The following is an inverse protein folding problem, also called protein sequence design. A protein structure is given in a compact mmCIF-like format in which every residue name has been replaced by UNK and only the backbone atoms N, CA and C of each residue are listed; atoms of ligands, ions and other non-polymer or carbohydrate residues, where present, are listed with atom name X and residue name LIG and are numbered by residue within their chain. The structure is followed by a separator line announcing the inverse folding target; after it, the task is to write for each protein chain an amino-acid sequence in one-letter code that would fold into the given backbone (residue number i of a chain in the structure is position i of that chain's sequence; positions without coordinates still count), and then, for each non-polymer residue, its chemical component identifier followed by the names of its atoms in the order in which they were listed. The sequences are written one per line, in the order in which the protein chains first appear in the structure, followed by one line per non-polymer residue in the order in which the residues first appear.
data_IF_386504814433
#
_entry.id   IF_386504814433
#
_cell.length_a   1.000
_cell.length_b   1.000
_cell.length_c   1.000
_cell.angle_alpha   90.00
_cell.angle_beta   90.00
_cell.angle_gamma   90.00
#
_symmetry.space_group_name_H-M   'P 1'
#
loop_
_entity.id
_entity.type
_entity.pdbx_description
1 polymer ?
#
# COMPACT_ATOMS: atom_id res chain seq x y z
N UNK A 1 3.60 28.03 12.31
CA UNK A 1 3.43 28.04 10.72
C UNK A 1 2.93 29.34 10.66
N UNK A 2 2.96 30.08 9.07
CA UNK A 2 2.53 31.26 8.70
C UNK A 2 1.67 30.91 7.83
N UNK A 3 0.24 31.18 7.81
CA UNK A 3 -0.53 31.20 6.92
C UNK A 3 -0.30 32.08 5.45
N UNK A 4 -0.17 31.87 4.46
CA UNK A 4 -0.11 32.54 3.12
C UNK A 4 -1.26 32.17 2.20
N UNK A 5 -1.61 33.37 1.64
CA UNK A 5 -2.69 33.03 0.08
C UNK A 5 -1.92 33.66 -1.14
N UNK A 6 -0.18 33.57 -1.00
CA UNK A 6 0.94 33.36 -2.20
C UNK A 6 0.67 31.88 -2.73
N UNK A 7 -0.01 32.03 -3.75
CA UNK A 7 0.02 31.06 -4.86
C UNK A 7 0.94 30.60 -5.09
N UNK A 8 2.48 31.05 -5.53
CA UNK A 8 3.64 30.37 -5.75
C UNK A 8 4.03 29.53 -3.92
N UNK A 9 3.88 30.24 -3.34
CA UNK A 9 3.88 29.25 -1.96
C UNK A 9 3.27 28.29 -1.67
N UNK A 10 1.58 28.18 -2.14
CA UNK A 10 1.16 27.00 -1.83
C UNK A 10 1.69 26.19 -3.05
N UNK A 11 1.56 27.18 -4.17
CA UNK A 11 2.37 25.69 -5.41
C UNK A 11 3.43 25.14 -4.77
N UNK A 12 4.46 25.33 -4.07
CA UNK A 12 5.65 25.03 -3.15
C UNK A 12 4.74 23.92 -2.33
N UNK A 13 4.24 24.35 -1.90
CA UNK A 13 3.92 23.56 -0.48
C UNK A 13 3.05 21.99 -1.34
N UNK A 14 2.36 22.48 -1.92
CA UNK A 14 1.74 21.00 -2.94
C UNK A 14 2.63 20.30 -3.49
N UNK A 15 4.17 20.92 -4.44
CA UNK A 15 4.51 20.03 -4.69
C UNK A 15 5.24 19.05 -4.11
N UNK A 16 6.09 19.75 -2.68
CA UNK A 16 6.68 18.85 -1.27
C UNK A 16 5.22 17.71 -0.90
N UNK A 17 4.23 18.24 -1.02
CA UNK A 17 2.93 16.53 -0.37
C UNK A 17 2.81 15.57 -1.35
N UNK A 18 2.83 16.20 -2.99
CA UNK A 18 2.78 14.53 -3.58
C UNK A 18 4.04 13.93 -3.87
N UNK A 19 5.15 14.40 -3.44
CA UNK A 19 6.21 13.61 -3.32
C UNK A 19 6.87 12.85 -1.89
N UNK A 20 5.58 13.13 -0.82
CA UNK A 20 5.38 12.62 0.61
C UNK A 20 5.86 11.15 0.76
N UNK A 21 4.20 10.67 0.10
CA UNK A 21 4.16 9.17 0.03
C UNK A 21 5.39 8.54 -0.68
N UNK A 22 6.20 8.79 -1.45
CA UNK A 22 7.27 8.10 -2.59
C UNK A 22 8.30 7.96 -1.60
N UNK A 23 8.77 9.41 -0.90
CA UNK A 23 10.10 9.67 0.31
C UNK A 23 9.46 8.63 1.59
N UNK A 24 8.72 8.57 1.94
CA UNK A 24 8.30 7.94 3.24
C UNK A 24 8.65 6.38 2.91
N UNK A 25 7.75 6.20 1.81
CA UNK A 25 7.85 4.60 1.68
C UNK A 25 9.29 3.89 1.18
N UNK A 26 9.91 5.01 0.50
CA UNK A 26 11.71 4.54 0.05
C UNK A 26 12.03 4.01 1.77
N UNK A 27 11.55 5.24 2.07
CA UNK A 27 13.05 4.95 3.86
C UNK A 27 12.78 3.92 4.33
N UNK A 28 11.28 3.11 4.20
CA UNK A 28 11.61 1.76 4.53
C UNK A 28 12.05 0.93 4.69
N UNK A 29 12.39 -0.16 5.74
CA UNK A 29 13.54 -1.08 6.07
C UNK A 29 12.97 -1.83 4.73
N UNK A 30 14.38 -2.66 3.78
CA UNK A 30 13.64 -3.13 2.95
C UNK A 30 13.50 -5.08 3.61
N UNK A 31 12.30 -5.44 2.65
CA UNK A 31 11.48 -6.63 3.20
C UNK A 31 9.90 -6.13 3.81
N UNK A 32 10.02 -4.61 3.70
CA UNK A 32 8.51 -4.68 4.87
C UNK A 32 7.82 -3.43 3.80
N UNK A 33 6.29 -3.60 3.75
CA UNK A 33 5.54 -3.25 3.08
C UNK A 33 5.15 -1.79 3.81
N UNK A 34 5.27 -0.46 2.87
CA UNK A 34 4.01 0.55 3.58
C UNK A 34 2.28 0.39 3.17
N UNK A 35 2.00 0.49 4.46
CA UNK A 35 0.35 0.86 4.93
C UNK A 35 0.02 1.58 4.63
N UNK A 36 -1.15 2.60 3.87
CA UNK A 36 -1.44 3.80 3.88
C UNK A 36 -2.81 3.88 4.77
N UNK A 37 -3.20 3.73 5.86
CA UNK A 37 -4.53 4.00 6.49
C UNK A 37 -5.38 5.96 5.98
N UNK A 38 -6.31 5.63 5.91
CA UNK A 38 -7.27 6.71 5.57
C UNK A 38 -9.01 7.38 6.97
N UNK A 39 -8.34 7.89 7.70
CA UNK A 39 -9.63 8.13 8.88
C UNK A 39 -9.71 9.23 8.21
N UNK A 40 -11.62 9.86 9.15
CA UNK A 40 -12.20 10.97 8.79
C UNK A 40 -12.36 11.12 10.59
N UNK A 41 -12.23 12.40 11.26
CA UNK A 41 -13.17 12.88 12.69
C UNK A 41 -13.07 14.13 12.37
N UNK A 42 -14.47 14.52 13.08
CA UNK A 42 -14.83 15.90 13.10
C UNK A 42 -13.81 16.69 13.72
N UNK A 43 -13.57 18.13 12.84
CA UNK A 43 -12.28 19.02 12.45
C UNK A 43 -11.95 19.28 14.24
N UNK A 44 -13.11 19.75 14.66
CA UNK A 44 -12.67 19.78 16.59
C UNK A 44 -11.91 18.98 17.25
N UNK A 45 -12.43 17.74 17.08
CA UNK A 45 -11.29 16.68 17.76
C UNK A 45 -9.85 15.81 16.75
N UNK A 46 -9.56 16.61 15.46
CA UNK A 46 -8.47 16.43 14.71
C UNK A 46 -7.21 16.36 15.35
N UNK A 47 -6.91 17.18 16.51
CA UNK A 47 -5.50 17.66 16.91
C UNK A 47 -5.34 16.25 18.39
N UNK A 48 -6.41 16.29 19.18
CA UNK A 48 -6.63 14.99 19.61
C UNK A 48 -6.44 14.04 19.25
N UNK A 49 -7.16 13.49 17.79
CA UNK A 49 -7.03 11.94 17.14
C UNK A 49 -5.60 12.02 16.99
N UNK A 50 -4.66 12.98 15.85
CA UNK A 50 -3.35 13.07 15.79
C UNK A 50 -2.07 12.68 17.04
N UNK A 51 -2.76 13.39 18.33
CA UNK A 51 -1.96 13.26 19.03
C UNK A 51 -2.26 11.46 19.46
N UNK A 52 -3.37 11.43 19.99
CA UNK A 52 -4.00 9.65 20.00
C UNK A 52 -3.09 9.00 18.78
N UNK A 53 -2.96 9.19 18.15
CA UNK A 53 -2.62 8.02 16.71
C UNK A 53 -0.85 8.38 17.02
N UNK A 54 -0.44 9.16 17.65
CA UNK A 54 0.99 8.93 17.97
C UNK A 54 1.41 8.25 19.54
N UNK A 55 0.54 8.48 20.11
CA UNK A 55 1.04 7.76 21.53
C UNK A 55 0.45 6.02 20.75
N UNK A 56 -0.19 5.55 20.26
CA UNK A 56 -0.66 4.19 19.28
C UNK A 56 0.86 4.04 18.59
N UNK A 57 1.22 4.76 17.84
CA UNK A 57 2.61 4.66 17.38
C UNK A 57 3.59 4.50 18.22
N UNK A 58 3.99 5.23 18.95
CA UNK A 58 5.31 4.70 20.13
C UNK A 58 4.82 3.56 20.89
N UNK A 59 3.30 2.98 21.03
CA UNK A 59 2.89 1.83 22.08
C UNK A 59 3.10 0.41 20.65
N UNK A 60 3.11 0.71 19.81
CA UNK A 60 3.31 -0.51 18.85
C UNK A 60 4.30 -0.59 18.01
N UNK A 61 5.36 0.25 18.09
CA UNK A 61 6.79 0.38 17.46
C UNK A 61 6.38 0.76 16.54
N UNK A 62 5.91 1.78 15.42
CA UNK A 62 5.90 2.35 14.51
C UNK A 62 5.95 3.45 14.30
N UNK A 63 7.63 3.54 14.92
CA UNK A 63 8.38 4.84 15.05
C UNK A 63 8.75 5.98 13.66
N UNK A 64 8.65 4.86 12.38
CA UNK A 64 9.09 5.65 11.17
C UNK A 64 7.17 5.94 11.08
N UNK A 65 6.24 6.02 11.90
CA UNK A 65 4.76 6.50 10.98
C UNK A 65 4.84 7.87 10.61
N UNK A 66 3.89 8.47 9.65
CA UNK A 66 3.64 9.83 9.16
C UNK A 66 2.25 9.84 9.15
N UNK A 67 1.96 10.80 9.56
CA UNK A 67 0.43 11.32 9.69
C UNK A 67 0.79 13.03 8.64
N UNK A 68 -0.48 12.65 7.74
CA UNK A 68 -0.60 13.79 6.68
C UNK A 68 -2.17 14.03 6.33
N UNK A 69 -2.72 14.77 5.88
CA UNK A 69 -3.86 14.61 5.43
C UNK A 69 -4.71 15.83 5.38
N UNK A 70 -5.82 15.88 5.14
CA UNK A 70 -6.83 17.16 4.46
C UNK A 70 -7.59 17.81 5.72
N UNK A 71 -7.07 18.44 6.43
CA UNK A 71 -6.95 19.10 8.13
C UNK A 71 -7.98 20.28 8.19
N UNK A 72 -8.73 20.16 6.78
CA UNK A 72 -9.67 21.22 6.87
C UNK A 72 -10.81 20.35 6.75
N UNK A 73 -10.88 19.17 6.18
CA UNK A 73 -11.95 18.14 6.10
C UNK A 73 -11.82 17.44 7.41
N UNK A 74 -11.21 17.24 8.51
CA UNK A 74 -10.79 16.37 9.73
C UNK A 74 -10.23 15.08 8.99
N UNK A 75 -9.87 14.51 7.95
CA UNK A 75 -9.59 13.72 7.06
C UNK A 75 -7.83 13.34 7.79
N UNK A 76 -7.48 12.64 7.99
CA UNK A 76 -6.29 12.28 8.70
C UNK A 76 -5.78 10.57 7.66
N UNK A 77 -4.67 10.88 6.87
CA UNK A 77 -3.91 10.26 6.52
C UNK A 77 -2.42 9.64 7.45
N UNK A 78 -1.98 8.32 7.27
CA UNK A 78 -0.85 8.01 8.28
C UNK A 78 -0.50 6.45 7.54
N UNK A 79 0.84 6.57 7.33
CA UNK A 79 2.00 5.81 6.98
C UNK A 79 2.33 4.79 8.16
N UNK A 80 2.29 2.86 8.01
CA UNK A 80 2.97 2.55 8.55
C UNK A 80 3.66 1.65 8.09
N UNK A 81 5.02 1.14 8.52
CA UNK A 81 5.76 0.46 7.64
C UNK A 81 6.18 -1.07 8.31
N UNK A 82 5.47 -2.64 7.52
CA UNK A 82 5.63 -3.67 8.73
C UNK A 82 5.89 -4.69 7.19
N UNK A 83 6.36 -5.42 8.19
CA UNK A 83 6.44 -7.00 7.58
C UNK A 83 5.35 -7.86 6.79
N UNK A 84 4.12 -7.51 8.26
CA UNK A 84 2.80 -8.58 7.88
C UNK A 84 2.88 -9.70 7.77
N UNK A 85 3.78 -10.16 8.49
CA UNK A 85 4.32 -11.87 8.23
C UNK A 85 4.29 -12.38 9.35
N UNK A 86 4.35 -13.35 10.22
CA UNK A 86 4.50 -13.78 11.09
C UNK A 86 3.77 -13.69 12.43
N UNK A 87 3.51 -14.40 13.15
CA UNK A 87 2.31 -14.54 14.22
C UNK A 87 2.50 -13.23 15.08
N UNK A 88 3.79 -12.63 15.44
CA UNK A 88 4.54 -11.33 15.83
C UNK A 88 3.49 -10.16 15.37
N UNK A 89 4.04 -10.01 13.70
CA UNK A 89 3.55 -8.95 13.43
C UNK A 89 2.45 -8.93 13.17
N UNK A 90 1.45 -9.60 13.14
CA UNK A 90 -0.03 -9.89 12.70
C UNK A 90 -0.20 -9.94 14.04
N UNK A 91 -0.23 -10.20 14.80
CA UNK A 91 -0.50 -9.74 16.81
C UNK A 91 -0.27 -8.53 16.82
N UNK A 92 0.86 -7.80 16.46
CA UNK A 92 0.67 -6.58 16.40
C UNK A 92 0.30 -5.27 15.87
N UNK A 93 -0.16 -5.49 14.56
CA UNK A 93 -1.12 -5.25 13.91
C UNK A 93 -2.43 -5.18 13.95
N UNK A 94 -2.82 -6.32 14.48
CA UNK A 94 -3.91 -6.65 14.64
C UNK A 94 -4.74 -5.52 15.90
N UNK A 95 -3.90 -5.87 16.96
CA UNK A 95 -4.01 -5.12 18.27
C UNK A 95 -3.72 -3.42 17.89
N UNK A 96 -2.94 -3.35 16.82
CA UNK A 96 -3.04 -1.32 16.59
C UNK A 96 -4.74 -1.25 15.47
N UNK A 97 -4.88 -2.19 14.67
CA UNK A 97 -6.24 -1.96 14.21
C UNK A 97 -7.16 -1.61 15.52
N UNK A 98 -7.16 -2.74 16.10
CA UNK A 98 -8.21 -2.65 16.86
C UNK A 98 -8.73 -1.40 17.95
N UNK A 99 -7.09 -0.70 18.19
CA UNK A 99 -6.44 0.31 19.03
C UNK A 99 -6.84 2.16 18.50
N UNK A 100 -6.90 1.51 16.66
CA UNK A 100 -7.46 2.43 15.94
C UNK A 100 -8.78 2.54 15.68
N UNK A 101 -9.82 1.71 15.31
CA UNK A 101 -10.79 1.67 15.68
C UNK A 101 -11.84 2.26 16.74
N UNK A 102 -11.10 1.77 18.04
CA UNK A 102 -11.36 2.55 19.23
C UNK A 102 -11.46 4.10 19.17
N UNK A 103 -10.14 4.48 18.77
CA UNK A 103 -9.69 5.40 18.85
C UNK A 103 -10.98 6.64 17.86
N UNK A 104 -10.82 6.24 16.78
CA UNK A 104 -11.78 6.83 15.45
C UNK A 104 -13.62 6.84 15.91
N UNK A 105 -13.77 5.75 16.07
CA UNK A 105 -15.14 5.43 16.90
C UNK A 105 -15.69 6.04 17.91
N UNK A 106 -14.80 6.30 18.64
CA UNK A 106 -15.04 7.31 19.89
C UNK A 106 -14.61 8.79 20.09
N UNK A 107 -14.34 9.00 18.94
CA UNK A 107 -14.34 10.54 18.10
C UNK A 107 -15.10 10.76 17.00
N UNK A 108 -16.55 9.92 17.26
CA UNK A 108 -17.85 9.81 16.14
C UNK A 108 -17.32 9.83 14.86
N UNK A 109 -16.00 9.42 14.19
CA UNK A 109 -15.25 9.39 12.96
C UNK A 109 -15.88 8.31 12.61
N UNK A 110 -14.89 8.00 11.01
CA UNK A 110 -15.38 7.03 9.85
C UNK A 110 -14.11 6.39 9.82
N UNK A 111 -13.87 5.03 9.58
CA UNK A 111 -12.45 4.28 9.47
C UNK A 111 -12.12 4.55 8.89
N UNK A 112 -12.68 4.61 7.13
CA UNK A 112 -12.24 5.00 6.04
C UNK A 112 -13.30 6.42 5.50
N UNK A 113 -12.30 7.25 4.99
CA UNK A 113 -12.99 8.67 4.30
C UNK A 113 -13.05 8.75 3.23
N UNK A 114 -11.82 8.38 2.41
CA UNK A 114 -12.15 8.82 0.77
C UNK A 114 -11.02 7.33 -0.28
N UNK A 115 -10.74 6.78 0.47
CA UNK A 115 -9.95 5.56 0.25
C UNK A 115 -10.77 3.95 -0.28
N UNK A 116 -11.69 4.11 0.38
CA UNK A 116 -12.84 3.60 0.57
C UNK A 116 -12.92 2.29 1.43
N UNK A 117 -13.19 1.18 2.09
CA UNK A 117 -13.49 0.78 3.41
C UNK A 117 -12.48 -0.50 2.98
N UNK A 118 -12.79 -1.25 1.80
CA UNK A 118 -11.82 -2.44 1.40
C UNK A 118 -12.01 -3.68 1.87
N UNK A 119 -11.31 -4.25 2.49
CA UNK A 119 -11.03 -5.77 3.29
C UNK A 119 -10.52 -5.30 4.67
N UNK A 120 -9.63 -4.70 4.56
CA UNK A 120 -9.06 -3.55 6.03
C UNK A 120 -10.08 -3.71 6.71
N UNK A 121 -10.74 -2.36 6.66
CA UNK A 121 -11.81 -2.25 7.36
C UNK A 121 -13.17 -3.10 7.38
N UNK A 122 -13.41 -4.14 6.73
CA UNK A 122 -14.39 -4.91 6.60
C UNK A 122 -14.86 -5.41 8.40
N UNK A 123 -13.66 -5.92 8.73
CA UNK A 123 -14.80 -6.66 10.14
C UNK A 123 -15.05 -5.49 11.31
N UNK A 124 -14.78 -4.30 10.93
CA UNK A 124 -15.13 -3.48 11.77
C UNK A 124 -16.27 -2.53 11.21
N UNK A 125 -16.77 -2.78 10.11
CA UNK A 125 -18.54 -2.31 9.50
C UNK A 125 -19.22 -2.32 10.03
N UNK A 126 -19.57 -3.01 10.68
CA UNK A 126 -21.01 -3.25 11.54
C UNK A 126 -21.07 -2.46 12.69
N UNK A 127 -19.71 -2.39 13.31
CA UNK A 127 -19.35 -1.80 14.44
C UNK A 127 -19.19 -0.43 14.41
N UNK A 128 -19.06 0.21 13.36
CA UNK A 128 -18.98 1.61 12.59
C UNK A 128 -20.38 2.09 12.56
N UNK A 129 -21.76 1.23 12.03
CA UNK A 129 -23.24 1.58 11.48
C UNK A 129 -24.07 1.04 11.88
N UNK A 130 -23.70 -0.22 13.16
CA UNK A 130 -24.49 -0.83 13.53
C UNK A 130 -25.14 -1.76 13.20
N UNK A 131 -25.98 -2.90 13.47
CA UNK A 131 -26.31 -4.03 13.29
C UNK A 131 -27.70 -3.83 12.25
N UNK A 132 -28.50 -2.81 12.46
CA UNK A 132 -29.73 -2.65 11.51
C UNK A 132 -29.46 -1.95 10.44
N UNK A 133 -28.32 -1.01 10.05
CA UNK A 133 -27.68 -0.83 8.75
C UNK A 133 -26.83 -1.74 7.94
N UNK A 134 -25.73 -2.65 9.02
CA UNK A 134 -24.87 -3.16 8.39
C UNK A 134 -26.10 -4.74 7.91
N UNK A 135 -27.11 -5.16 8.49
CA UNK A 135 -27.64 -6.08 7.93
C UNK A 135 -28.53 -5.89 6.20
N UNK A 136 -29.05 -4.53 6.33
CA UNK A 136 -29.38 -3.99 5.22
C UNK A 136 -28.48 -4.20 4.53
N UNK A 137 -27.08 -3.92 4.17
CA UNK A 137 -25.87 -4.02 3.38
C UNK A 137 -25.86 -5.09 2.77
N UNK A 138 -25.78 -6.30 4.25
CA UNK A 138 -25.93 -7.68 3.83
C UNK A 138 -26.95 -8.00 2.65
N UNK A 139 -28.08 -7.79 3.72
CA UNK A 139 -29.67 -7.84 2.28
C UNK A 139 -29.29 -8.05 1.19
N UNK A 140 -29.06 -6.34 0.31
CA UNK A 140 -28.46 -6.01 -0.84
C UNK A 140 -27.51 -6.63 -1.49
N UNK A 141 -26.55 -7.07 -0.86
CA UNK A 141 -25.28 -7.91 -1.01
C UNK A 141 -25.64 -9.39 -1.73
N UNK A 142 -26.77 -9.76 -0.68
CA UNK A 142 -27.24 -11.09 -1.22
C UNK A 142 -27.95 -11.23 -2.35
N UNK A 143 -28.73 -10.17 -2.71
CA UNK A 143 -29.75 -10.04 -3.82
C UNK A 143 -29.41 -9.43 -4.99
N UNK A 144 -27.87 -9.33 -4.80
CA UNK A 144 -27.36 -8.67 -5.95
C UNK A 144 -25.78 -9.92 -6.76
N UNK A 145 -25.41 -10.14 -5.62
CA UNK A 145 -24.57 -11.20 -5.55
C UNK A 145 -24.87 -12.68 -4.66
N UNK A 146 -25.70 -13.56 -4.77
CA UNK A 146 -26.33 -14.49 -4.02
C UNK A 146 -24.82 -15.56 -3.63
N UNK A 147 -23.93 -15.33 -4.68
CA UNK A 147 -23.00 -16.65 -4.90
C UNK A 147 -21.70 -16.05 -4.28
N UNK A 148 -21.63 -15.08 -3.84
CA UNK A 148 -20.41 -14.00 -3.11
C UNK A 148 -19.71 -14.32 -4.16
N UNK A 149 -19.79 -14.09 -5.56
CA UNK A 149 -18.63 -13.92 -6.40
C UNK A 149 -17.57 -12.71 -6.56
N UNK A 150 -18.23 -11.68 -6.64
CA UNK A 150 -18.11 -10.19 -6.63
C UNK A 150 -17.54 -9.63 -5.48
N UNK A 151 -16.19 -9.60 -4.99
CA UNK A 151 -15.32 -8.52 -4.18
C UNK A 151 -15.31 -9.53 -3.00
N UNK A 152 -15.09 -10.42 -2.54
CA UNK A 152 -15.65 -11.20 -1.44
C UNK A 152 -14.61 -10.68 -0.51
N UNK A 153 -14.93 -10.77 0.89
CA UNK A 153 -14.82 -10.40 2.11
C UNK A 153 -14.37 -8.53 2.21
N UNK A 154 -14.65 -7.92 0.86
CA UNK A 154 -15.00 -6.27 0.72
C UNK A 154 -16.05 -5.67 1.46
N UNK A 155 -16.06 -5.00 2.63
CA UNK A 155 -17.05 -4.31 3.25
C UNK A 155 -18.04 -5.17 4.30
N UNK A 156 -18.22 -6.20 3.13
CA UNK A 156 -18.99 -7.34 4.12
C UNK A 156 -18.40 -8.80 4.15
N UNK A 157 -18.06 -8.99 5.66
CA UNK A 157 -17.37 -10.00 5.78
C UNK A 157 -18.19 -10.48 7.62
N UNK A 158 -17.79 -12.06 7.11
CA UNK A 158 -18.32 -12.88 8.38
C UNK A 158 -16.99 -13.58 9.29
N UNK A 159 -15.25 -12.99 8.82
CA UNK A 159 -14.74 -13.24 9.46
C UNK A 159 -14.14 -12.07 9.89
N UNK A 160 -13.69 -11.68 11.19
CA UNK A 160 -12.96 -11.15 12.14
C UNK A 160 -11.54 -10.59 12.02
N UNK A 161 -11.24 -11.64 11.25
CA UNK A 161 -9.73 -11.66 11.09
C UNK A 161 -9.42 -11.33 9.44
N UNK A 162 -10.68 -10.90 8.83
CA UNK A 162 -10.49 -10.77 7.03
C UNK A 162 -9.58 -9.75 6.97
N UNK A 163 -9.23 -8.62 7.58
CA UNK A 163 -7.97 -7.56 7.59
C UNK A 163 -6.63 -8.44 7.21
N UNK A 164 -6.00 -9.09 8.10
CA UNK A 164 -5.34 -9.97 8.34
C UNK A 164 -4.89 -11.37 7.18
N UNK A 165 -5.76 -11.67 6.81
CA UNK A 165 -5.51 -12.36 5.47
C UNK A 165 -4.91 -11.93 4.26
N UNK A 166 -4.35 -12.53 3.40
CA UNK A 166 -3.68 -12.41 2.00
C UNK A 166 -2.95 -10.59 2.79
N UNK A 167 -2.35 -10.50 3.24
CA UNK A 167 -1.41 -9.70 2.94
C UNK A 167 -0.52 -9.36 2.17
N UNK A 168 -0.37 -7.39 1.81
CA UNK A 168 1.00 -7.62 0.45
C UNK A 168 2.22 -7.71 1.01
N UNK A 169 2.85 -8.81 0.73
CA UNK A 169 4.30 -8.93 1.22
C UNK A 169 5.10 -8.07 0.43
N UNK A 170 6.32 -7.86 0.42
CA UNK A 170 7.47 -7.12 -0.28
C UNK A 170 8.56 -8.04 -0.03
N UNK A 171 8.50 -9.21 -0.43
CA UNK A 171 9.85 -9.94 -0.85
C UNK A 171 11.13 -9.20 -1.67
N UNK A 172 12.05 -9.83 -0.68
CA UNK A 172 13.73 -9.15 -1.21
C UNK A 172 14.10 -9.59 -2.42
N UNK A 173 14.60 -8.84 -3.30
CA UNK A 173 14.99 -9.61 -4.67
C UNK A 173 16.64 -9.05 -4.71
N UNK A 174 16.90 -7.46 -4.74
CA UNK A 174 17.76 -7.01 -5.27
C UNK A 174 17.79 -5.37 -4.55
N UNK A 175 18.54 -4.86 -3.73
CA UNK A 175 19.09 -3.58 -3.39
C UNK A 175 18.87 -2.67 -4.24
N UNK A 176 19.16 -2.68 -5.59
CA UNK A 176 18.94 -1.69 -6.85
C UNK A 176 17.20 -1.23 -6.79
N UNK A 177 16.49 -2.38 -6.84
CA UNK A 177 14.77 -2.36 -6.97
C UNK A 177 14.06 -2.51 -5.50
N UNK A 178 14.49 -2.88 -4.34
CA UNK A 178 13.76 -3.04 -3.45
C UNK A 178 12.65 -1.53 -2.63
N UNK A 179 13.68 -0.71 -2.92
CA UNK A 179 13.05 0.32 -2.79
C UNK A 179 11.34 1.03 -3.21
N UNK A 180 11.68 -0.25 -4.33
CA UNK A 180 10.11 0.14 -5.07
C UNK A 180 9.12 -0.19 -4.33
N UNK A 181 7.79 1.31 -4.43
CA UNK A 181 6.45 1.29 -3.90
C UNK A 181 5.53 1.25 -4.78
N UNK A 182 5.74 0.47 -6.23
CA UNK A 182 4.85 0.32 -7.24
C UNK A 182 4.08 1.14 -7.64
N UNK A 183 4.03 2.20 -7.43
CA UNK A 183 3.51 3.69 -7.57
C UNK A 183 2.54 3.95 -9.11
N UNK A 184 3.59 3.07 -10.14
CA UNK A 184 3.44 3.14 -11.48
C UNK A 184 4.21 4.41 -12.35
N UNK A 185 4.13 5.13 -11.78
CA UNK A 185 5.32 6.50 -12.82
C UNK A 185 6.07 6.20 -13.60
N UNK A 186 6.32 5.15 -13.57
CA UNK A 186 7.59 4.93 -14.80
C UNK A 186 7.12 4.17 -16.30
N UNK A 187 5.89 3.64 -15.70
CA UNK A 187 4.87 3.18 -17.04
C UNK A 187 4.79 3.86 -17.74
N UNK A 188 4.10 4.76 -17.85
CA UNK A 188 3.74 5.80 -18.99
C UNK A 188 5.33 5.84 -19.74
N UNK A 189 6.54 6.31 -19.34
CA UNK A 189 8.06 6.50 -20.30
C UNK A 189 8.58 5.65 -20.48
N UNK A 190 7.82 4.27 -20.36
CA UNK A 190 8.38 3.20 -20.75
C UNK A 190 7.71 2.64 -22.42
N UNK A 191 8.96 2.20 -23.36
CA UNK A 191 8.64 2.15 -24.71
C UNK A 191 8.34 0.71 -25.11
N UNK A 192 8.09 -0.32 -23.59
CA UNK A 192 7.56 -1.54 -23.69
C UNK A 192 6.20 -1.47 -23.20
N UNK A 193 5.44 -0.36 -22.87
CA UNK A 193 4.68 -0.62 -22.01
C UNK A 193 2.82 -0.63 -22.36
N UNK A 194 3.37 -0.77 -23.91
CA UNK A 194 1.73 -1.28 -24.92
C UNK A 194 2.55 -2.92 -25.54
N UNK A 195 3.50 -3.24 -25.16
CA UNK A 195 3.87 -4.36 -26.09
C UNK A 195 3.83 -5.57 -24.87
N UNK A 196 4.63 -5.46 -23.40
CA UNK A 196 5.16 -6.41 -22.93
C UNK A 196 5.19 -5.57 -21.24
N UNK A 197 6.02 -6.24 -20.45
CA UNK A 197 6.22 -5.44 -18.64
C UNK A 197 6.80 -4.20 -18.57
N UNK A 198 6.33 -3.62 -17.94
CA UNK A 198 6.20 -1.94 -17.84
C UNK A 198 8.11 -2.22 -16.79
N UNK A 199 8.83 -1.08 -16.13
CA UNK A 199 9.43 -1.08 -15.19
C UNK A 199 8.97 -1.78 -13.88
N UNK A 200 7.70 -1.06 -13.30
CA UNK A 200 6.98 -1.66 -12.28
C UNK A 200 6.97 -3.16 -12.26
N UNK A 201 5.99 -3.25 -13.69
CA UNK A 201 5.75 -5.03 -13.38
C UNK A 201 7.00 -5.85 -13.44
N UNK A 202 8.02 -5.49 -13.94
CA UNK A 202 9.39 -5.99 -14.02
C UNK A 202 9.86 -6.84 -12.78
N UNK A 203 9.73 -5.49 -11.64
CA UNK A 203 9.81 -5.67 -10.09
C UNK A 203 8.74 -6.57 -10.02
N UNK A 204 7.66 -5.84 -9.56
CA UNK A 204 6.80 -7.29 -9.47
C UNK A 204 6.01 -8.81 -9.36
N UNK A 205 7.06 -9.27 -10.52
CA UNK A 205 7.18 -10.46 -11.48
C UNK A 205 8.52 -10.98 -10.40
N UNK A 206 9.31 -10.27 -10.60
CA UNK A 206 10.46 -10.27 -9.79
C UNK A 206 10.46 -11.20 -8.04
N UNK A 207 9.44 -10.02 -7.87
CA UNK A 207 9.19 -10.60 -6.43
C UNK A 207 8.19 -11.30 -6.44
N UNK A 208 7.36 -11.72 -6.80
CA UNK A 208 6.59 -12.84 -6.94
C UNK A 208 7.30 -14.22 -7.22
N UNK A 209 8.17 -14.30 -7.90
CA UNK A 209 8.78 -15.48 -8.19
C UNK A 209 9.76 -15.48 -6.97
N UNK A 210 10.36 -14.49 -6.16
CA UNK A 210 10.99 -14.34 -5.11
C UNK A 210 10.34 -15.15 -3.98
N UNK A 211 8.76 -14.97 -4.00
CA UNK A 211 8.03 -15.08 -2.46
C UNK A 211 7.68 -17.19 -2.80
N UNK A 212 7.57 -17.26 -4.42
CA UNK A 212 7.58 -18.45 -4.82
C UNK A 212 8.28 -19.59 -4.75
N UNK A 213 9.65 -18.86 -4.73
CA UNK A 213 11.03 -19.60 -3.82
C UNK A 213 10.88 -19.55 -2.37
N UNK A 214 10.81 -18.84 -1.86
CA UNK A 214 10.36 -18.73 -0.30
C UNK A 214 9.36 -19.79 0.32
N UNK A 215 7.93 -19.69 -0.81
CA UNK A 215 7.31 -21.03 -0.61
C UNK A 215 7.31 -22.19 -1.05
N UNK A 216 8.61 -22.60 -1.69
CA UNK A 216 8.77 -24.15 -2.28
C UNK A 216 7.64 -24.25 -3.25
N UNK A 217 7.24 -23.08 -3.87
CA UNK A 217 6.43 -23.78 -5.53
C UNK A 217 7.31 -23.36 -6.43
N UNK A 218 8.29 -24.42 -7.05
CA UNK A 218 8.84 -24.46 -8.04
C UNK A 218 8.31 -24.61 -9.06
N UNK A 219 6.63 -24.39 -9.69
CA UNK A 219 6.12 -25.01 -10.75
C UNK A 219 6.29 -23.30 -10.75
N UNK A 220 5.61 -22.84 -9.65
CA UNK A 220 5.26 -21.18 -10.25
C UNK A 220 6.63 -20.45 -10.67
N UNK A 221 7.89 -20.60 -9.69
CA UNK A 221 9.41 -20.42 -10.32
C UNK A 221 9.58 -20.60 -11.85
N UNK A 222 9.48 -21.83 -12.04
CA UNK A 222 9.89 -22.22 -13.30
C UNK A 222 8.91 -21.62 -14.71
N UNK A 223 7.91 -21.32 -14.26
CA UNK A 223 6.73 -19.81 -14.99
C UNK A 223 7.21 -19.16 -15.69
N UNK A 224 7.47 -18.38 -14.07
CA UNK A 224 7.70 -16.98 -14.15
C UNK A 224 8.86 -16.73 -15.26
N UNK A 225 10.01 -17.41 -14.44
CA UNK A 225 11.59 -17.76 -15.19
C UNK A 225 11.44 -17.61 -16.52
N UNK A 226 10.64 -18.81 -17.51
CA UNK A 226 10.95 -18.69 -18.63
C UNK A 226 9.57 -17.52 -19.27
N UNK A 227 8.61 -17.12 -18.57
CA UNK A 227 8.10 -15.71 -18.96
C UNK A 227 8.72 -14.39 -18.98
N UNK A 228 9.37 -14.29 -18.14
CA UNK A 228 10.01 -13.23 -17.79
C UNK A 228 11.39 -12.78 -18.53
N UNK A 229 12.21 -14.09 -19.04
CA UNK A 229 12.95 -13.77 -20.01
C UNK A 229 12.36 -13.15 -21.39
N UNK A 230 11.51 -13.22 -22.38
CA UNK A 230 10.97 -12.39 -23.02
C UNK A 230 10.71 -11.58 -22.78
N UNK A 231 9.35 -11.05 -21.71
CA UNK A 231 8.41 -10.11 -21.42
C UNK A 231 9.28 -9.46 -20.38
N UNK A 232 10.10 -9.69 -19.69
CA UNK A 232 10.77 -8.68 -19.15
C UNK A 232 12.09 -8.00 -19.03
N UNK A 233 13.11 -9.13 -19.52
CA UNK A 233 15.07 -9.12 -20.11
C UNK A 233 15.02 -8.18 -21.84
N UNK A 234 14.38 -9.29 -22.81
CA UNK A 234 14.84 -8.93 -23.82
C UNK A 234 13.92 -8.03 -24.17
N UNK A 235 12.78 -7.42 -24.03
CA UNK A 235 12.07 -6.56 -24.23
C UNK A 235 12.19 -4.93 -23.75
N UNK A 236 12.87 -5.08 -22.77
CA UNK A 236 13.58 -3.89 -21.93
C UNK A 236 14.12 -2.96 -23.27
N UNK A 237 14.01 -2.06 -23.17
CA UNK A 237 14.81 -0.61 -24.64
C UNK A 237 16.25 -0.70 -23.43
N UNK A 238 16.21 -0.65 -22.14
CA UNK A 238 17.54 -0.48 -21.55
C UNK A 238 18.05 0.82 -21.65
N UNK A 239 16.99 2.22 -21.82
CA UNK A 239 17.40 3.49 -22.12
C UNK A 239 17.35 4.30 -20.79
N UNK A 240 17.17 3.59 -19.95
CA UNK A 240 16.74 4.29 -18.35
C UNK A 240 15.85 5.63 -18.47
N UNK A 241 14.92 5.79 -19.35
CA UNK A 241 13.83 6.76 -18.90
C UNK A 241 12.88 6.42 -18.16
N UNK A 242 13.02 5.50 -17.84
CA UNK A 242 12.15 5.03 -16.12
C UNK A 242 12.62 5.66 -15.18
N UNK A 243 13.80 5.90 -15.24
CA UNK A 243 14.40 6.15 -13.94
C UNK A 243 13.89 7.76 -13.40
N UNK A 244 13.80 8.88 -14.85
CA UNK A 244 13.04 9.85 -14.58
C UNK A 244 12.36 10.30 -14.24
N UNK A 245 11.20 9.41 -14.11
CA UNK A 245 9.93 9.15 -13.69
C UNK A 245 9.78 8.91 -12.72
N UNK A 246 10.82 7.75 -11.77
CA UNK A 246 10.22 7.07 -11.11
C UNK A 246 10.96 8.36 -9.55
N UNK A 247 10.14 8.20 -8.43
CA UNK A 247 9.96 9.20 -7.58
C UNK A 247 10.78 9.25 -6.24
N UNK A 248 11.48 7.74 -6.67
CA UNK A 248 12.69 7.08 -5.60
C UNK A 248 13.72 6.73 -6.34
N UNK A 249 13.91 7.49 -7.90
CA UNK A 249 15.27 7.19 -8.60
C UNK A 249 15.61 5.64 -8.61
N UNK A 250 14.82 5.04 -9.33
CA UNK A 250 14.76 3.25 -9.32
C UNK A 250 15.00 3.28 -11.06
N UNK A 251 16.58 2.89 -11.31
CA UNK A 251 16.81 2.44 -12.48
C UNK A 251 16.47 0.98 -13.11
N UNK A 252 15.82 0.74 -13.61
CA UNK A 252 14.82 -0.45 -13.84
C UNK A 252 15.85 -1.20 -15.32
N UNK A 253 16.41 -0.10 -16.47
CA UNK A 253 16.62 -0.39 -17.36
C UNK A 253 18.31 -0.75 -17.01
N UNK A 254 19.14 -0.20 -15.98
CA UNK A 254 20.18 -0.79 -15.08
C UNK A 254 20.14 -1.62 -14.69
N UNK A 255 19.11 -2.29 -13.94
CA UNK A 255 18.87 -3.21 -13.23
C UNK A 255 18.48 -4.59 -14.29
N UNK A 256 17.95 -4.17 -15.82
CA UNK A 256 17.77 -5.52 -16.52
C UNK A 256 18.90 -5.40 -17.65
N UNK A 257 19.52 -4.60 -17.69
CA UNK A 257 21.43 -4.85 -18.15
C UNK A 257 21.94 -5.80 -17.13
N UNK A 258 22.26 -5.47 -15.45
CA UNK A 258 22.97 -6.63 -14.84
C UNK A 258 22.33 -8.18 -15.40
N UNK A 259 21.17 -8.53 -15.19
CA UNK A 259 20.39 -9.83 -15.24
C UNK A 259 21.24 -10.04 -16.99
N UNK A 260 21.27 -9.26 -17.78
CA UNK A 260 21.90 -9.85 -19.22
C UNK A 260 22.82 -9.99 -18.99
N UNK A 261 23.88 -9.48 -18.23
CA UNK A 261 25.46 -9.89 -18.12
C UNK A 261 25.46 -11.03 -17.73
N UNK A 262 25.14 -11.47 -16.33
CA UNK A 262 24.87 -12.74 -15.52
C UNK A 262 24.05 -13.95 -16.79
N UNK A 263 23.31 -13.66 -17.60
CA UNK A 263 22.58 -14.76 -18.41
C UNK A 263 23.78 -14.78 -19.93
N UNK A 264 24.82 -14.33 -19.94
CA UNK A 264 26.14 -14.14 -20.92
C UNK A 264 27.46 -15.35 -20.15
N UNK A 265 27.50 -15.79 -18.74
CA UNK A 265 27.83 -16.57 -18.66
C UNK A 265 27.52 -17.78 -18.05
#
# INVERSE_FOLDING_TARGET
AVFSTDASAAAKAWAFRKGLYAQVAEARPSGTTALLEDVVVPVGDLADTCSGLQVMFDQYGYDDAVIFGHAKDGNIHFLITDRFEGEENLTRYNGFNDALVDLILGADGNLKAEHGTGRVMAPFVRRQYGDEVYDVMVQLKRAVDPHNTMNPGVIITDDPEEHLHNMKLSATVEDAIDSCVECGYCEPVCPSRDLTMTPRQRIVVRRARAQALLDGDMDTVQELDKAYQYQGIDTCAVDSMCVTACPVGIDTGKFIKSLRRCLLY
#
